data_IF_286323720633
#
_entry.id   IF_286323720633
#
_cell.length_a   1.000
_cell.length_b   1.000
_cell.length_c   1.000
_cell.angle_alpha   90.00
_cell.angle_beta   90.00
_cell.angle_gamma   90.00
#
_symmetry.space_group_name_H-M   'P 1'
#
loop_
_entity.id
_entity.type
_entity.pdbx_description
1 polymer ?
#
# COMPACT_ATOMS: atom_id res chain seq x y z
N UNK A 1 -78.43 -6.73 9.49
CA UNK A 1 -77.90 -7.69 8.32
C UNK A 1 -76.44 -7.08 8.02
N UNK A 2 -75.61 -8.02 8.56
CA UNK A 2 -74.05 -7.86 8.28
C UNK A 2 -73.30 -7.32 6.96
N UNK A 3 -72.95 -6.06 7.26
CA UNK A 3 -71.58 -6.09 6.34
C UNK A 3 -70.88 -4.74 7.33
N UNK A 4 -69.63 -5.04 7.27
CA UNK A 4 -68.23 -5.47 6.54
C UNK A 4 -66.77 -4.41 6.56
N UNK A 5 -66.20 -4.56 7.59
CA UNK A 5 -65.04 -3.81 7.73
C UNK A 5 -63.93 -4.12 6.85
N UNK A 6 -63.67 -3.36 5.55
CA UNK A 6 -62.28 -3.39 5.41
C UNK A 6 -61.21 -2.24 5.26
N UNK A 7 -60.51 -2.14 7.12
CA UNK A 7 -59.64 -1.34 6.69
C UNK A 7 -58.33 -1.70 6.28
N UNK A 8 -58.24 -0.87 5.32
CA UNK A 8 -56.89 -0.56 4.37
C UNK A 8 -55.56 -0.82 4.80
N UNK A 9 -54.93 -1.60 4.72
CA UNK A 9 -53.44 -2.30 5.73
C UNK A 9 -52.77 -1.42 4.45
N UNK A 10 -51.94 -0.38 4.93
CA UNK A 10 -51.48 0.49 3.82
C UNK A 10 -49.99 0.14 4.59
N UNK A 11 -49.01 -0.81 3.65
CA UNK A 11 -47.71 -1.15 3.78
C UNK A 11 -46.97 0.33 3.29
N UNK A 12 -46.40 0.43 4.16
CA UNK A 12 -45.75 1.61 3.94
C UNK A 12 -43.93 0.88 3.78
N UNK A 13 -43.89 0.75 1.96
CA UNK A 13 -42.61 0.19 2.19
C UNK A 13 -41.84 0.79 2.30
N UNK A 14 -40.65 1.06 3.34
CA UNK A 14 -39.71 1.44 3.92
C UNK A 14 -38.62 1.56 3.30
N UNK A 15 -37.75 2.13 2.01
CA UNK A 15 -36.86 1.97 1.13
C UNK A 15 -35.99 2.02 2.21
N UNK A 16 -35.07 1.31 2.95
CA UNK A 16 -34.24 1.38 3.45
C UNK A 16 -33.10 1.32 2.65
N UNK A 17 -32.33 2.47 2.12
CA UNK A 17 -31.24 3.06 1.24
C UNK A 17 -30.01 2.57 2.44
N UNK A 18 -29.67 1.55 2.41
CA UNK A 18 -28.09 0.96 3.43
C UNK A 18 -27.56 1.70 2.34
N UNK A 19 -26.38 2.65 2.97
CA UNK A 19 -25.68 3.46 2.42
C UNK A 19 -24.15 2.26 2.10
N UNK A 20 -23.87 1.70 1.30
CA UNK A 20 -23.01 0.71 0.75
C UNK A 20 -21.43 2.07 1.20
N UNK A 21 -20.75 1.72 2.06
CA UNK A 21 -19.96 2.24 2.21
C UNK A 21 -18.94 1.74 1.07
N UNK A 22 -18.30 2.13 0.60
CA UNK A 22 -17.37 1.72 -0.35
C UNK A 22 -15.91 1.12 -0.01
N UNK A 23 -15.99 -0.49 0.71
CA UNK A 23 -14.84 -1.10 0.95
C UNK A 23 -13.93 -0.86 0.44
N UNK A 24 -12.93 0.17 0.68
CA UNK A 24 -11.53 0.17 0.07
C UNK A 24 -11.05 -1.00 -0.24
N UNK A 25 -11.12 -1.40 -0.95
CA UNK A 25 -10.23 -2.85 -2.11
C UNK A 25 -9.16 -1.58 -2.37
N UNK A 26 -7.86 -1.49 -0.90
CA UNK A 26 -6.91 -1.16 -1.69
C UNK A 26 -6.03 -2.26 -2.33
N UNK A 27 -6.60 -2.34 -3.39
CA UNK A 27 -5.64 -2.67 -4.67
C UNK A 27 -4.03 -3.69 -4.06
N UNK A 28 -3.82 -4.25 -3.46
CA UNK A 28 -2.54 -5.17 -2.74
C UNK A 28 -1.46 -4.55 -3.91
N UNK A 29 -1.23 -3.81 -4.12
CA UNK A 29 0.37 -3.23 -4.87
C UNK A 29 1.14 -3.81 -4.52
N UNK A 30 1.95 -4.92 -4.78
CA UNK A 30 3.13 -6.00 -4.02
C UNK A 30 3.84 -6.96 -5.35
N UNK A 31 4.50 -6.94 -4.74
CA UNK A 31 5.34 -8.22 -4.88
C UNK A 31 6.51 -7.99 -6.18
N UNK A 32 7.03 -6.79 -5.82
CA UNK A 32 8.69 -6.55 -6.83
C UNK A 32 9.12 -7.86 -6.64
N UNK A 33 9.80 -8.61 -5.46
CA UNK A 33 10.84 -9.50 -5.57
C UNK A 33 10.15 -10.94 -6.55
N UNK A 34 8.90 -10.95 -6.62
CA UNK A 34 8.75 -11.50 -8.14
C UNK A 34 9.33 -11.83 -9.13
N UNK A 35 9.44 -10.12 -9.64
CA UNK A 35 10.05 -9.65 -11.18
C UNK A 35 10.83 -9.26 -10.84
N UNK A 36 11.73 -9.02 -9.57
CA UNK A 36 12.91 -8.09 -9.77
C UNK A 36 13.93 -8.25 -9.10
N UNK A 37 15.22 -8.54 -9.60
CA UNK A 37 16.23 -9.19 -9.36
C UNK A 37 17.37 -8.48 -8.70
N UNK A 38 18.83 -8.81 -8.31
CA UNK A 38 19.81 -7.18 -7.88
C UNK A 38 19.72 -6.59 -7.22
N UNK A 39 18.66 -6.95 -6.57
CA UNK A 39 18.32 -5.39 -5.46
C UNK A 39 19.38 -5.13 -4.28
N UNK A 40 19.34 -3.66 -4.36
CA UNK A 40 20.26 -3.02 -3.47
C UNK A 40 19.48 -1.76 -2.87
N UNK A 41 19.64 -1.52 -1.51
CA UNK A 41 19.41 -0.31 -0.60
C UNK A 41 20.15 0.63 -0.62
N UNK A 42 20.17 1.74 -0.75
CA UNK A 42 21.42 2.44 -0.86
C UNK A 42 20.54 4.00 -0.38
N UNK A 43 21.53 4.43 0.62
CA UNK A 43 20.57 5.70 1.37
C UNK A 43 19.00 5.27 1.40
N UNK A 44 18.53 6.04 0.57
CA UNK A 44 16.61 5.70 0.77
C UNK A 44 16.13 5.07 -0.46
N UNK A 45 17.23 4.63 -1.48
CA UNK A 45 16.76 4.56 -2.84
C UNK A 45 16.87 2.95 -2.53
N UNK A 46 15.82 2.17 -3.43
CA UNK A 46 15.55 1.16 -3.72
C UNK A 46 16.11 0.51 -5.19
N UNK A 47 16.74 0.20 -5.12
CA UNK A 47 17.93 -0.26 -7.49
C UNK A 47 17.47 -1.59 -7.40
N UNK A 48 16.97 -1.70 -8.56
CA UNK A 48 16.73 -2.95 -8.37
C UNK A 48 17.17 -3.19 -10.59
N UNK A 49 16.85 -4.95 -11.10
CA UNK A 49 16.68 -5.05 -12.60
C UNK A 49 15.08 -5.60 -12.36
N UNK A 50 14.36 -5.01 -12.66
CA UNK A 50 12.68 -5.96 -12.92
C UNK A 50 12.11 -6.28 -13.92
N UNK A 51 11.85 -6.86 -14.06
CA UNK A 51 10.74 -7.48 -15.62
C UNK A 51 9.78 -7.21 -16.43
N UNK A 52 9.83 -6.44 -17.55
CA UNK A 52 9.23 -5.73 -18.25
C UNK A 52 8.53 -6.52 -19.27
N UNK A 53 7.55 -6.11 -19.66
CA UNK A 53 6.43 -7.04 -20.09
C UNK A 53 6.95 -7.14 -21.94
N UNK A 54 7.54 -5.72 -22.40
CA UNK A 54 8.05 -5.62 -23.55
C UNK A 54 9.43 -6.11 -23.93
N UNK A 55 10.29 -5.40 -22.98
CA UNK A 55 11.72 -4.85 -22.93
C UNK A 55 12.55 -6.24 -22.55
N UNK A 56 11.96 -6.79 -22.01
CA UNK A 56 12.60 -8.32 -21.09
C UNK A 56 13.09 -7.59 -19.31
N UNK A 57 14.32 -7.33 -19.10
CA UNK A 57 14.50 -6.77 -18.04
C UNK A 57 15.32 -5.65 -17.77
N UNK A 58 14.57 -4.54 -17.34
CA UNK A 58 15.06 -2.77 -17.07
C UNK A 58 15.65 -2.81 -15.58
N UNK A 59 16.55 -1.53 -15.86
CA UNK A 59 17.33 -1.54 -14.35
C UNK A 59 16.04 -0.12 -14.33
N UNK A 60 15.95 -0.31 -13.03
CA UNK A 60 15.34 0.56 -12.41
C UNK A 60 15.84 1.07 -10.90
N UNK A 61 15.01 2.39 -10.41
CA UNK A 61 15.18 2.22 -8.70
C UNK A 61 13.95 3.00 -8.66
N UNK A 62 13.96 3.12 -7.03
CA UNK A 62 12.54 4.04 -6.12
C UNK A 62 12.92 4.71 -4.94
N UNK A 63 13.12 6.15 -4.59
CA UNK A 63 13.83 6.52 -3.48
C UNK A 63 12.36 6.27 -2.70
N UNK A 64 12.46 5.88 -1.39
CA UNK A 64 11.56 4.90 -0.20
C UNK A 64 11.05 6.04 0.31
N UNK A 65 11.32 7.06 0.56
CA UNK A 65 10.79 8.75 0.66
C UNK A 65 9.59 9.10 -0.07
N UNK A 66 9.34 8.36 -0.89
CA UNK A 66 8.21 8.45 -1.69
C UNK A 66 6.69 7.68 -1.10
N UNK A 67 7.56 6.36 -0.35
CA UNK A 67 6.34 5.23 -0.31
C UNK A 67 6.24 5.40 1.18
N UNK A 68 6.97 5.67 2.42
CA UNK A 68 7.07 5.85 3.50
C UNK A 68 7.25 6.97 4.52
N UNK A 69 6.31 7.24 5.28
CA UNK A 69 6.65 8.22 6.35
C UNK A 69 6.85 7.82 7.62
N UNK A 70 7.90 8.06 8.96
CA UNK A 70 7.40 8.05 10.11
C UNK A 70 6.92 8.54 11.17
N UNK A 71 5.74 8.26 10.99
CA UNK A 71 4.66 8.54 11.94
C UNK A 71 4.35 7.77 13.81
N UNK A 72 5.11 8.60 14.38
CA UNK A 72 5.17 8.76 15.87
C UNK A 72 6.18 7.46 16.45
N UNK A 73 7.22 7.29 15.40
CA UNK A 73 8.12 6.24 15.71
C UNK A 73 7.68 4.86 14.96
N UNK A 74 6.71 4.94 13.79
CA UNK A 74 6.37 3.75 13.33
C UNK A 74 6.80 3.52 11.65
N UNK A 75 6.93 3.33 11.27
CA UNK A 75 7.11 3.30 9.61
C UNK A 75 5.81 3.01 8.89
N UNK A 76 5.48 3.70 8.11
CA UNK A 76 3.86 3.71 7.90
C UNK A 76 4.20 3.71 5.97
N UNK A 77 3.35 3.34 5.31
CA UNK A 77 3.18 3.94 4.03
C UNK A 77 2.13 5.13 3.91
N UNK A 78 2.73 6.17 2.86
CA UNK A 78 2.00 7.35 3.13
C UNK A 78 2.85 8.16 1.70
N UNK A 79 2.22 8.39 0.84
CA UNK A 79 2.53 9.43 -0.35
C UNK A 79 3.17 10.25 -0.12
N UNK A 80 4.99 10.14 -0.54
CA UNK A 80 5.47 11.47 0.05
C UNK A 80 5.67 11.37 1.53
N UNK A 81 6.00 10.32 2.11
CA UNK A 81 6.02 10.27 3.76
C UNK A 81 7.46 10.76 3.65
N UNK A 82 8.77 11.01 3.64
CA UNK A 82 9.96 11.65 3.74
C UNK A 82 10.68 10.97 4.94
N UNK A 83 9.99 9.52 5.29
CA UNK A 83 10.64 8.92 6.54
C UNK A 83 12.21 9.39 7.24
N UNK A 84 12.77 9.17 6.14
CA UNK A 84 14.17 9.79 6.06
C UNK A 84 14.67 11.23 6.73
N UNK A 85 13.59 11.65 6.76
CA UNK A 85 13.77 13.44 8.08
C UNK A 85 14.20 12.46 9.33
N UNK A 86 13.65 12.04 9.83
CA UNK A 86 13.48 11.28 11.24
C UNK A 86 14.26 9.81 11.37
N UNK A 87 14.49 9.03 10.26
CA UNK A 87 15.37 7.94 10.22
C UNK A 87 16.64 8.22 10.00
N UNK A 88 17.34 7.34 10.83
CA UNK A 88 19.01 6.76 10.08
C UNK A 88 18.54 5.91 9.41
N UNK A 89 19.79 6.06 8.21
CA UNK A 89 19.91 4.83 7.06
C UNK A 89 19.98 3.29 7.75
N UNK A 90 19.68 3.22 6.91
CA UNK A 90 18.61 1.63 7.50
C UNK A 90 19.42 0.52 6.74
N UNK A 91 19.54 -0.42 6.38
CA UNK A 91 19.76 -2.02 5.82
C UNK A 91 18.54 -2.30 5.14
N UNK A 92 18.59 -3.28 4.33
CA UNK A 92 17.09 -4.02 3.37
C UNK A 92 18.30 -5.13 3.72
N UNK A 93 16.97 -6.70 4.42
CA UNK A 93 17.38 -7.69 4.14
C UNK A 93 16.60 -8.54 3.62
N UNK A 94 16.51 -8.89 2.39
CA UNK A 94 15.47 -9.73 1.46
C UNK A 94 14.66 -8.58 1.38
N UNK A 95 13.24 -8.38 1.73
CA UNK A 95 12.26 -7.54 1.57
C UNK A 95 12.04 -6.53 2.89
N UNK A 96 12.54 -6.98 4.35
CA UNK A 96 12.13 -6.14 5.53
C UNK A 96 13.66 -5.04 5.17
N UNK A 97 13.15 -3.60 5.62
CA UNK A 97 13.73 -2.30 6.23
C UNK A 97 14.11 -2.51 7.62
N UNK A 98 15.25 -2.53 7.61
CA UNK A 98 15.52 -2.35 9.49
C UNK A 98 15.84 -0.97 9.38
N UNK A 99 15.49 0.09 9.69
CA UNK A 99 16.03 1.33 9.96
C UNK A 99 15.56 1.88 11.84
N UNK A 100 16.58 2.82 11.91
CA UNK A 100 16.10 3.42 13.24
C UNK A 100 15.54 4.69 13.07
N UNK A 101 14.25 5.15 13.70
CA UNK A 101 13.65 6.54 13.67
C UNK A 101 13.35 7.00 14.84
N UNK A 102 14.01 8.13 15.80
CA UNK A 102 13.62 8.81 16.47
C UNK A 102 14.11 8.07 17.65
N UNK A 103 15.21 7.18 17.64
CA UNK A 103 15.82 6.62 18.61
C UNK A 103 14.94 4.82 18.96
N UNK A 104 14.36 4.67 17.71
CA UNK A 104 13.46 3.12 18.01
C UNK A 104 14.08 2.61 16.70
N UNK A 105 14.62 1.76 17.10
CA UNK A 105 14.38 0.30 16.06
C UNK A 105 13.06 -0.10 15.49
N UNK A 106 13.34 -0.27 13.89
CA UNK A 106 12.28 -0.59 13.14
C UNK A 106 12.43 -1.33 12.06
N UNK A 107 11.59 -2.60 11.82
CA UNK A 107 11.50 -3.21 10.85
C UNK A 107 9.78 -2.82 9.55
N UNK A 108 9.73 -2.70 8.71
CA UNK A 108 8.96 -2.89 7.73
C UNK A 108 9.03 -3.45 6.77
N UNK A 109 8.22 -4.34 6.25
CA UNK A 109 7.94 -5.15 4.82
C UNK A 109 8.17 -4.16 3.79
N UNK A 110 8.92 -4.06 2.29
CA UNK A 110 8.63 -3.15 1.44
C UNK A 110 7.77 -3.44 0.62
N UNK A 111 7.88 -4.86 0.62
CA UNK A 111 7.41 -5.88 -0.52
C UNK A 111 5.72 -5.58 -0.71
N UNK A 112 4.93 -4.83 0.66
CA UNK A 112 3.82 -4.50 0.63
C UNK A 112 3.19 -3.79 0.29
N UNK A 113 4.25 -2.36 -0.16
CA UNK A 113 4.03 -1.10 -1.03
C UNK A 113 4.59 -0.91 -2.21
N UNK A 114 5.61 -1.87 -2.33
CA UNK A 114 6.32 -1.70 -3.69
C UNK A 114 6.03 -2.92 -4.70
N UNK A 115 6.23 -2.43 -5.90
CA UNK A 115 5.70 -3.45 -6.98
C UNK A 115 6.34 -2.54 -8.04
N UNK A 116 6.58 -3.85 -9.13
CA UNK A 116 6.95 -3.75 -10.06
C UNK A 116 5.87 -3.37 -11.68
N UNK A 117 6.27 -2.13 -12.14
CA UNK A 117 4.45 -2.00 -12.83
C UNK A 117 5.86 -1.99 -14.08
N UNK A 118 5.63 -3.05 -15.41
CA UNK A 118 6.32 -3.50 -16.21
C UNK A 118 7.81 -2.10 -16.14
N UNK A 119 8.74 -3.02 -15.42
CA UNK A 119 10.20 -2.43 -15.42
C UNK A 119 10.50 -1.70 -14.89
N UNK A 120 9.58 -1.05 -13.94
CA UNK A 120 9.14 0.57 -13.15
C UNK A 120 9.18 0.17 -11.19
N UNK A 121 9.98 0.00 -10.55
CA UNK A 121 9.58 -0.02 -9.48
C UNK A 121 9.03 1.38 -8.99
N UNK A 122 7.56 1.35 -8.34
CA UNK A 122 6.59 2.07 -7.94
C UNK A 122 6.00 1.80 -6.53
N UNK A 123 5.74 2.91 -5.73
CA UNK A 123 4.92 2.63 -4.54
C UNK A 123 3.64 2.63 -4.78
N UNK A 124 2.73 2.02 -3.77
CA UNK A 124 1.69 1.68 -3.80
C UNK A 124 1.19 0.88 -2.29
#
# INVERSE_FOLDING_TARGET
MRRGERAGVWVVAALVLTLIKPSHIEAICSGYPKSCSQIRYIGTTLHGMCESYDEGTKKTSLDLNLCFSNDQGQLKWHPIGQFAKSCSPGRLLETNLYTTCNKRSLEVDVNKHVANQNGVLVCC
#
